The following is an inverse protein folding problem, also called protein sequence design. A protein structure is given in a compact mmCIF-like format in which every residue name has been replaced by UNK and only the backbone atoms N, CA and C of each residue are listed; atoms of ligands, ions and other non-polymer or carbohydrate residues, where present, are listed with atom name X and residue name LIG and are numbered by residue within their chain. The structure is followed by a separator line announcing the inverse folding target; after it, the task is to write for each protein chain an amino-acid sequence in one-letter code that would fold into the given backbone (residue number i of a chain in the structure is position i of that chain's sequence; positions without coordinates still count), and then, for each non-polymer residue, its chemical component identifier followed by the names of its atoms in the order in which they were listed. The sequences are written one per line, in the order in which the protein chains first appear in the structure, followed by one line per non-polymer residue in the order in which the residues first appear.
data_IF_063072995068
#
_entry.id   IF_063072995068
#
_cell.length_a   1.000
_cell.length_b   1.000
_cell.length_c   1.000
_cell.angle_alpha   90.00
_cell.angle_beta   90.00
_cell.angle_gamma   90.00
#
_symmetry.space_group_name_H-M   'P 1'
#
loop_
_entity.id
_entity.type
_entity.pdbx_description
1 polymer ?
#
# COMPACT_ATOMS: atom_id res chain seq x y z
N UNK A 1 30.86 -70.68 -10.63
CA UNK A 1 31.01 -69.44 -10.69
C UNK A 1 29.48 -68.81 -10.81
N UNK A 2 28.89 -67.40 -10.10
CA UNK A 2 27.96 -67.52 -10.07
C UNK A 2 28.10 -65.69 -9.88
N UNK A 3 27.89 -65.25 -11.66
CA UNK A 3 27.61 -63.96 -11.51
C UNK A 3 26.36 -63.13 -11.08
N UNK A 4 26.38 -62.31 -9.82
CA UNK A 4 25.79 -61.41 -9.90
C UNK A 4 25.46 -60.41 -10.34
N UNK A 5 24.07 -60.20 -11.14
CA UNK A 5 23.63 -58.76 -11.84
C UNK A 5 22.48 -58.06 -11.07
N UNK A 6 23.72 -56.95 -11.40
CA UNK A 6 22.87 -55.74 -10.50
C UNK A 6 22.04 -55.13 -11.56
N UNK A 7 20.79 -54.79 -11.38
CA UNK A 7 19.97 -53.99 -11.87
C UNK A 7 19.94 -52.74 -11.34
N UNK A 8 20.80 -51.27 -12.09
CA UNK A 8 20.26 -50.52 -11.73
C UNK A 8 19.10 -49.38 -12.88
N UNK A 9 18.42 -49.12 -11.17
CA UNK A 9 17.25 -48.62 -11.75
C UNK A 9 17.52 -47.25 -12.00
N UNK A 10 17.04 -46.59 -13.09
CA UNK A 10 16.65 -44.97 -12.85
C UNK A 10 15.81 -44.34 -11.97
N UNK A 11 16.03 -43.07 -11.84
CA UNK A 11 15.09 -42.20 -11.11
C UNK A 11 14.00 -42.56 -12.10
N UNK A 12 13.16 -41.62 -11.39
CA UNK A 12 11.79 -41.25 -12.20
C UNK A 12 11.52 -39.47 -12.27
N UNK A 13 10.42 -39.35 -13.56
CA UNK A 13 11.09 -37.87 -13.86
C UNK A 13 10.38 -37.15 -13.25
N UNK A 14 10.49 -35.98 -12.55
CA UNK A 14 10.23 -34.93 -12.11
C UNK A 14 9.49 -34.46 -12.30
N UNK A 15 8.17 -34.00 -12.24
CA UNK A 15 6.89 -33.52 -12.20
C UNK A 15 6.74 -32.05 -12.74
N UNK A 16 6.96 -31.38 -13.73
CA UNK A 16 7.01 -29.98 -14.50
C UNK A 16 5.64 -29.03 -13.71
N UNK A 17 6.03 -28.12 -13.71
CA UNK A 17 4.45 -27.25 -13.01
C UNK A 17 4.04 -27.03 -14.59
N UNK A 18 2.50 -27.25 -14.41
CA UNK A 18 1.78 -27.40 -15.75
C UNK A 18 1.46 -25.55 -15.90
N UNK A 19 1.68 -24.95 -17.00
CA UNK A 19 0.92 -23.73 -17.56
C UNK A 19 -0.30 -23.56 -17.14
N UNK A 20 -0.49 -22.25 -16.22
CA UNK A 20 -1.70 -21.84 -15.48
C UNK A 20 -2.47 -21.16 -16.69
N UNK A 21 -3.73 -20.96 -16.92
CA UNK A 21 -4.53 -20.43 -17.88
C UNK A 21 -4.49 -18.75 -17.75
N UNK A 22 -4.14 -18.00 -18.68
CA UNK A 22 -4.45 -16.46 -19.18
C UNK A 22 -5.63 -15.86 -18.08
N UNK A 23 -6.57 -16.30 -18.03
CA UNK A 23 -7.58 -15.82 -17.41
C UNK A 23 -7.32 -16.09 -15.94
N UNK A 24 -6.43 -16.85 -15.64
CA UNK A 24 -6.06 -16.93 -13.69
C UNK A 24 -5.15 -16.69 -13.07
N UNK A 25 -4.19 -15.61 -13.97
CA UNK A 25 -3.46 -14.87 -13.82
C UNK A 25 -3.69 -13.97 -13.15
N UNK A 26 -3.08 -13.43 -11.58
CA UNK A 26 -2.93 -12.59 -11.24
C UNK A 26 -2.42 -11.02 -11.49
N UNK A 27 -3.34 -10.37 -11.63
CA UNK A 27 -2.42 -9.12 -12.40
C UNK A 27 -1.26 -8.94 -11.81
N UNK A 28 -0.21 -8.49 -12.56
CA UNK A 28 1.39 -8.09 -12.45
C UNK A 28 1.07 -7.11 -10.80
N UNK A 29 1.71 -7.07 -10.07
CA UNK A 29 1.42 -6.40 -8.74
C UNK A 29 1.90 -4.92 -8.99
N UNK A 30 2.49 -4.21 -9.62
CA UNK A 30 2.81 -2.71 -10.06
C UNK A 30 1.52 -1.74 -10.86
N UNK A 31 0.29 -3.16 -11.59
CA UNK A 31 -0.70 -3.05 -11.97
C UNK A 31 -1.67 -2.48 -10.51
N UNK A 32 -1.87 -3.33 -10.15
CA UNK A 32 -2.61 -3.17 -8.95
C UNK A 32 -2.53 -2.50 -8.08
N UNK A 33 -0.70 -1.90 -7.53
CA UNK A 33 -0.53 -0.46 -7.16
C UNK A 33 -0.78 0.46 -7.47
N UNK A 34 -0.76 0.95 -8.91
CA UNK A 34 -1.24 1.98 -9.38
C UNK A 34 -2.14 1.87 -9.69
N UNK A 35 -3.03 1.17 -9.74
CA UNK A 35 -4.35 1.67 -10.62
C UNK A 35 -5.34 1.17 -8.95
N UNK A 36 -5.62 0.70 -8.24
CA UNK A 36 -6.29 0.53 -7.12
C UNK A 36 -6.70 2.21 -6.65
N UNK A 37 -5.58 2.78 -6.79
CA UNK A 37 -5.82 4.09 -5.49
C UNK A 37 -6.54 5.41 -6.74
N UNK A 38 -6.38 5.08 -7.83
CA UNK A 38 -7.17 5.95 -9.23
C UNK A 38 -8.71 5.17 -8.85
N UNK A 39 -8.85 4.24 -9.17
CA UNK A 39 -10.31 3.50 -9.11
C UNK A 39 -11.12 4.07 -7.95
N UNK A 40 -10.47 3.75 -6.98
CA UNK A 40 -11.58 4.67 -5.35
C UNK A 40 -11.03 5.88 -5.49
N UNK A 41 -10.75 6.69 -5.98
CA UNK A 41 -11.02 8.06 -6.18
C UNK A 41 -11.85 8.45 -7.45
N UNK A 42 -11.97 7.89 -8.00
CA UNK A 42 -13.18 7.95 -8.57
C UNK A 42 -14.59 7.22 -8.50
N UNK A 43 -14.67 6.71 -7.58
CA UNK A 43 -15.44 5.61 -6.83
C UNK A 43 -16.36 6.69 -6.01
N UNK A 44 -15.32 7.46 -4.99
CA UNK A 44 -15.67 8.33 -4.33
C UNK A 44 -15.93 9.62 -4.54
N UNK A 45 -15.50 9.71 -5.97
CA UNK A 45 -16.06 10.97 -6.63
C UNK A 45 -15.06 12.41 -5.90
N UNK A 46 -13.32 11.81 -5.40
CA UNK A 46 -12.82 13.25 -5.25
C UNK A 46 -12.76 14.43 -6.09
N UNK A 47 -12.70 15.43 -5.46
CA UNK A 47 -12.45 17.20 -6.27
C UNK A 47 -11.81 16.74 -7.20
N UNK A 48 -12.16 17.50 -8.27
CA UNK A 48 -10.87 17.58 -9.43
C UNK A 48 -10.09 17.85 -9.92
N UNK A 49 -9.43 18.79 -8.79
CA UNK A 49 -7.97 19.01 -8.31
C UNK A 49 -7.23 18.25 -7.80
N UNK A 50 -8.31 17.19 -6.76
CA UNK A 50 -7.15 16.48 -5.80
C UNK A 50 -7.02 14.81 -7.12
N UNK A 51 -7.51 14.96 -8.58
CA UNK A 51 -7.53 13.58 -8.97
C UNK A 51 -6.25 12.69 -9.17
N UNK A 52 -5.30 14.35 -9.61
CA UNK A 52 -3.77 14.10 -9.89
C UNK A 52 -3.33 12.91 -8.45
N UNK A 53 -3.73 13.46 -7.42
CA UNK A 53 -2.96 12.70 -6.12
C UNK A 53 -3.49 11.50 -5.86
N UNK A 54 -4.53 11.16 -6.69
CA UNK A 54 -5.03 9.63 -6.79
C UNK A 54 -3.56 8.96 -7.14
N UNK A 55 -2.85 9.31 -7.47
CA UNK A 55 -1.53 8.41 -7.86
C UNK A 55 -0.78 8.24 -6.79
N UNK A 56 -0.43 7.35 -6.25
CA UNK A 56 0.56 6.81 -5.05
C UNK A 56 1.61 7.13 -5.38
N UNK A 57 2.20 7.78 -6.25
CA UNK A 57 3.63 8.48 -6.32
C UNK A 57 3.68 10.13 -6.09
N UNK A 58 2.51 10.61 -6.57
CA UNK A 58 1.92 11.95 -6.44
C UNK A 58 1.92 12.34 -4.55
N UNK A 59 1.04 11.26 -4.15
CA UNK A 59 0.73 11.36 -2.72
C UNK A 59 2.08 11.52 -1.77
N UNK A 60 2.91 12.24 -1.50
CA UNK A 60 4.15 12.52 -0.95
C UNK A 60 4.11 13.80 -0.43
N UNK A 61 5.04 14.05 0.92
CA UNK A 61 4.93 14.81 1.26
C UNK A 61 5.38 16.31 1.23
N UNK A 62 5.44 16.46 -0.37
CA UNK A 62 5.29 17.51 -0.79
C UNK A 62 3.78 18.29 -1.36
N UNK A 63 3.09 17.47 -1.65
CA UNK A 63 1.64 17.29 -1.92
C UNK A 63 1.11 17.51 -0.79
N UNK A 64 0.97 16.57 0.34
CA UNK A 64 0.38 16.93 1.81
C UNK A 64 0.57 18.35 2.64
N UNK A 65 2.18 18.40 2.48
CA UNK A 65 2.25 19.48 3.06
C UNK A 65 1.72 20.76 2.29
N UNK A 66 1.60 20.81 0.70
CA UNK A 66 0.94 21.60 0.21
C UNK A 66 -0.38 21.90 0.28
N UNK A 67 -1.33 20.60 0.41
CA UNK A 67 -3.11 20.35 0.62
C UNK A 67 -3.13 20.94 2.22
N UNK A 68 -2.30 20.92 3.06
CA UNK A 68 -2.50 21.28 4.60
C UNK A 68 -2.22 22.70 4.89
N UNK A 69 -1.19 22.97 3.99
CA UNK A 69 -1.03 24.74 3.75
C UNK A 69 -2.22 25.47 3.12
N UNK A 70 -2.61 24.96 2.40
CA UNK A 70 -3.68 25.80 1.50
C UNK A 70 -2.95 25.93 -0.10
N UNK A 71 -1.57 25.74 -0.55
CA UNK A 71 -0.81 26.02 -1.49
C UNK A 71 -1.41 25.19 -2.49
N UNK A 72 -1.87 23.85 -2.50
CA UNK A 72 -2.28 22.81 -3.31
C UNK A 72 -3.54 23.14 -3.98
N UNK A 73 -4.33 22.95 -4.86
CA UNK A 73 -5.44 23.29 -5.51
C UNK A 73 -6.40 22.27 -4.91
N UNK A 74 -5.66 20.87 -4.48
CA UNK A 74 -6.60 20.44 -3.77
C UNK A 74 -7.00 20.82 -1.83
N UNK A 75 -8.30 21.03 -1.61
CA UNK A 75 -7.83 20.62 0.03
C UNK A 75 -7.60 19.93 0.92
N UNK A 76 -6.97 20.50 1.82
CA UNK A 76 -6.69 19.54 2.89
C UNK A 76 -7.87 18.51 3.23
N UNK A 77 -9.42 18.68 3.32
CA UNK A 77 -10.59 18.33 3.71
C UNK A 77 -10.30 16.67 2.86
N UNK A 78 -9.62 16.36 1.81
CA UNK A 78 -9.69 15.43 0.81
C UNK A 78 -8.48 14.75 1.20
N UNK A 79 -7.51 14.82 2.02
CA UNK A 79 -6.38 14.15 2.28
C UNK A 79 -6.47 12.83 2.73
N UNK A 80 -7.63 13.12 3.84
CA UNK A 80 -7.98 11.59 4.45
C UNK A 80 -8.47 10.36 3.07
N UNK A 81 -9.53 11.24 2.42
CA UNK A 81 -9.94 10.16 1.59
C UNK A 81 -8.93 9.92 0.95
N UNK A 82 -8.17 10.66 0.17
CA UNK A 82 -6.90 10.28 -1.02
C UNK A 82 -5.97 8.78 0.03
N UNK A 83 -5.84 8.99 1.20
CA UNK A 83 -4.77 8.01 1.95
C UNK A 83 -5.44 7.15 2.39
N UNK A 84 -7.52 7.09 2.05
CA UNK A 84 -7.69 5.51 2.27
C UNK A 84 -7.85 5.25 1.16
N UNK A 85 -7.80 5.85 -0.23
CA UNK A 85 -7.97 5.36 -1.03
C UNK A 85 -6.53 4.55 -1.12
N UNK A 86 -5.42 4.85 -0.70
CA UNK A 86 -4.31 4.61 -0.88
C UNK A 86 -3.73 3.10 -0.41
N UNK A 87 -4.65 3.49 0.88
CA UNK A 87 -4.45 2.40 2.31
C UNK A 87 -5.68 0.93 1.56
N UNK A 88 -6.45 1.14 0.84
CA UNK A 88 -7.43 -0.11 0.28
C UNK A 88 -8.55 0.17 1.68
N UNK A 89 -8.63 0.69 2.00
CA UNK A 89 -9.35 1.25 3.56
C UNK A 89 -8.90 -0.34 4.74
N UNK A 90 -7.79 -0.18 4.76
CA UNK A 90 -7.68 -1.28 5.72
C UNK A 90 -6.80 -0.71 7.24
N UNK A 91 -6.91 -1.29 7.97
CA UNK A 91 -5.78 -1.08 8.96
C UNK A 91 -4.23 -1.42 9.02
N UNK A 92 -3.45 -0.96 9.02
CA UNK A 92 -1.81 -0.91 9.12
C UNK A 92 -0.98 -0.64 9.97
N UNK A 93 -1.92 -0.21 10.90
CA UNK A 93 -0.97 0.19 12.78
C UNK A 93 0.06 -1.14 13.29
N UNK A 94 -0.49 -2.26 13.14
CA UNK A 94 1.05 -3.26 13.34
C UNK A 94 1.73 -2.90 12.37
N UNK A 95 2.04 -2.57 10.96
CA UNK A 95 3.05 -2.86 10.51
C UNK A 95 3.85 -1.74 10.71
N UNK A 96 2.88 -0.25 10.76
CA UNK A 96 3.65 0.87 11.11
C UNK A 96 4.61 1.14 12.20
N UNK A 97 3.70 -0.15 12.94
CA UNK A 97 4.70 0.22 14.62
C UNK A 97 5.97 -0.27 14.95
N UNK A 98 5.89 -1.21 13.96
CA UNK A 98 7.47 -2.53 13.20
C UNK A 98 8.14 -1.29 12.90
N UNK A 99 7.49 -0.48 12.05
CA UNK A 99 8.52 0.47 11.14
C UNK A 99 8.80 1.65 11.68
N UNK A 100 8.49 2.23 13.34
CA UNK A 100 8.67 3.13 14.10
C UNK A 100 8.30 4.13 13.61
N UNK A 101 7.01 4.27 12.90
CA UNK A 101 6.36 5.34 12.47
C UNK A 101 5.76 6.23 13.92
N UNK A 102 5.63 5.67 15.19
CA UNK A 102 5.30 6.60 15.93
C UNK A 102 6.54 7.21 16.69
N UNK A 103 8.04 7.04 16.09
CA UNK A 103 8.87 8.13 16.71
C UNK A 103 9.54 9.23 16.44
N UNK A 104 8.38 9.58 15.89
CA UNK A 104 8.79 10.95 15.17
C UNK A 104 8.31 11.81 16.49
N UNK A 105 8.22 13.38 16.81
CA UNK A 105 8.15 14.43 17.58
C UNK A 105 6.63 14.03 17.60
N UNK A 106 5.88 13.61 16.58
CA UNK A 106 4.31 13.78 17.12
C UNK A 106 4.00 12.72 18.00
N UNK A 107 4.70 11.85 17.77
CA UNK A 107 4.60 10.01 18.50
C UNK A 107 3.18 9.55 18.04
N UNK A 108 2.44 8.80 18.24
CA UNK A 108 1.20 7.97 18.41
C UNK A 108 0.49 8.85 17.42
N UNK A 109 0.95 10.05 17.11
CA UNK A 109 -0.40 10.67 16.63
C UNK A 109 0.08 10.10 14.61
N UNK A 110 1.17 10.15 14.85
CA UNK A 110 1.11 9.12 13.16
C UNK A 110 0.88 8.26 12.96
N UNK A 111 0.30 7.39 14.09
CA UNK A 111 -0.56 6.15 13.74
C UNK A 111 -1.66 6.17 13.06
N UNK A 112 -2.32 7.66 13.33
CA UNK A 112 -3.58 7.53 12.84
C UNK A 112 -4.00 7.36 11.79
N UNK A 113 -2.37 8.01 10.94
CA UNK A 113 -1.98 7.66 9.17
C UNK A 113 -2.19 6.53 8.80
N UNK A 114 -2.39 5.58 9.56
CA UNK A 114 -1.98 3.78 9.35
C UNK A 114 -3.57 3.29 9.40
N UNK A 115 -4.30 3.85 10.24
CA UNK A 115 -5.89 3.47 10.36
C UNK A 115 -6.61 3.93 9.34
N UNK A 116 -7.08 3.10 8.36
CA UNK A 116 -7.51 4.13 7.05
C UNK A 116 -8.99 3.09 6.72
N UNK A 117 -9.63 2.52 8.03
CA UNK A 117 -10.45 1.42 8.21
C UNK A 117 -12.06 2.77 8.08
N UNK A 118 -12.93 2.85 7.09
CA UNK A 118 -14.20 3.60 7.10
C UNK A 118 -14.70 4.17 8.52
N UNK A 119 -15.07 4.95 8.84
CA UNK A 119 -15.90 5.29 10.20
C UNK A 119 -14.39 5.88 11.23
N UNK A 120 -13.23 5.73 11.10
CA UNK A 120 -11.94 6.15 11.86
C UNK A 120 -12.52 8.12 11.98
N UNK A 121 -12.52 8.53 13.11
CA UNK A 121 -13.04 10.21 13.46
C UNK A 121 -11.41 10.76 13.31
N UNK A 122 -10.27 10.25 13.22
CA UNK A 122 -9.17 10.51 12.71
C UNK A 122 -9.37 12.06 12.24
N UNK A 123 -8.56 12.75 12.76
CA UNK A 123 -8.27 14.58 11.85
C UNK A 123 -6.93 14.83 11.77
N UNK A 124 -6.52 14.96 11.22
CA UNK A 124 -4.96 15.52 10.80
C UNK A 124 -5.26 17.19 10.71
N UNK A 125 -3.81 17.46 12.00
CA UNK A 125 -3.69 18.84 12.50
C UNK A 125 -2.32 19.05 12.18
N UNK A 126 -1.86 20.60 12.63
CA UNK A 126 -0.41 21.17 12.27
C UNK A 126 0.43 20.23 13.21
N UNK A 127 0.14 19.69 14.45
CA UNK A 127 0.81 18.61 15.43
C UNK A 127 1.45 17.98 14.75
N UNK A 128 0.55 17.17 13.28
CA UNK A 128 1.12 15.79 12.89
C UNK A 128 2.14 16.41 11.54
N UNK A 129 2.05 17.80 11.62
CA UNK A 129 3.12 17.58 10.37
C UNK A 129 4.93 16.59 10.36
N UNK A 130 5.27 16.60 12.25
CA UNK A 130 6.59 16.18 11.68
C UNK A 130 6.14 14.20 11.30
N UNK A 131 4.66 14.00 10.92
CA UNK A 131 4.74 12.41 10.33
C UNK A 131 5.04 12.32 9.05
N UNK A 132 5.12 13.56 8.31
CA UNK A 132 5.49 13.57 6.81
C UNK A 132 7.33 13.09 6.63
N UNK A 133 7.94 13.31 7.83
CA UNK A 133 9.10 12.62 7.70
C UNK A 133 9.39 10.77 7.74
N UNK A 134 8.02 9.93 8.09
CA UNK A 134 8.02 8.66 8.17
C UNK A 134 6.66 7.99 6.80
N UNK A 135 6.25 9.05 6.26
CA UNK A 135 5.30 8.82 5.27
C UNK A 135 5.62 7.69 4.29
N UNK A 136 6.62 7.91 3.98
CA UNK A 136 7.54 6.86 3.59
C UNK A 136 7.12 5.27 3.71
N UNK A 137 7.39 5.07 4.62
CA UNK A 137 7.10 3.89 5.66
C UNK A 137 5.75 4.02 6.31
N UNK A 138 5.09 4.55 5.96
CA UNK A 138 3.45 4.19 6.07
C UNK A 138 2.89 4.15 4.44
N UNK A 139 3.52 4.37 3.71
CA UNK A 139 3.30 4.01 2.23
C UNK A 139 3.56 2.80 1.95
N UNK A 140 5.13 2.25 2.28
CA UNK A 140 5.06 1.00 2.38
C UNK A 140 4.45 -0.17 2.89
N UNK A 141 4.03 0.25 4.38
CA UNK A 141 2.97 -1.17 4.59
C UNK A 141 1.64 -1.04 3.60
N UNK A 142 1.60 0.15 3.64
CA UNK A 142 0.18 -0.47 2.33
C UNK A 142 0.34 -0.79 1.14
N UNK A 143 2.07 -0.59 0.56
CA UNK A 143 2.46 -1.58 -0.79
C UNK A 143 1.85 -3.12 -0.06
N UNK A 144 2.88 -3.20 0.75
CA UNK A 144 3.19 -4.94 1.49
C UNK A 144 1.45 -5.51 1.59
N UNK A 145 0.59 -5.09 1.99
CA UNK A 145 -0.69 -5.35 2.11
C UNK A 145 -0.38 -5.79 1.10
N UNK A 146 -0.90 -4.72 -0.06
CA UNK A 146 -1.37 -5.01 -1.54
C UNK A 146 -0.19 -6.71 -2.07
N UNK A 147 0.61 -6.33 -1.81
CA UNK A 147 1.89 -7.72 -2.12
C UNK A 147 1.42 -8.92 -1.58
N UNK A 148 0.94 -8.57 -0.58
CA UNK A 148 0.75 -10.52 0.40
C UNK A 148 -0.87 -10.57 0.74
N UNK A 149 -1.64 -9.93 0.56
CA UNK A 149 -3.31 -10.21 -0.23
C UNK A 149 -3.72 -10.40 -1.99
#
# INVERSE_FOLDING_TARGET
MFRVVATTRSPPPVPQPRPVPAKQQRPPLNIVFHFFPICCCKSIKVAKSCERICNFDVLNKKTLTGMFLGTDPCPQSHGLDLMQCAAQSEDHTQCCIERGVHTTSAGNKCLGFCNMRPGNTFQADVSMLPCWSVLNDIKSCFRDHIQNN
#
